data_IF_589112224247
#
_entry.id   IF_589112224247
#
_cell.length_a   1.000
_cell.length_b   1.000
_cell.length_c   1.000
_cell.angle_alpha   90.00
_cell.angle_beta   90.00
_cell.angle_gamma   90.00
#
_symmetry.space_group_name_H-M   'P 1'
#
loop_
_entity.id
_entity.type
_entity.pdbx_description
1 polymer ?
#
# COMPACT_ATOMS: atom_id res chain seq x y z
N UNK A 1 18.60 22.98 3.96
CA UNK A 1 17.65 23.34 5.24
C UNK A 1 16.21 22.13 4.28
N UNK A 2 16.35 21.11 4.98
CA UNK A 2 15.48 20.33 4.69
C UNK A 2 14.21 20.48 5.61
N UNK A 3 13.39 21.48 4.84
CA UNK A 3 11.53 21.55 6.20
C UNK A 3 11.38 20.26 5.90
N UNK A 4 11.13 19.32 6.95
CA UNK A 4 10.41 18.60 7.80
C UNK A 4 9.07 18.67 7.03
N UNK A 5 8.50 18.09 6.03
CA UNK A 5 7.10 18.51 5.65
C UNK A 5 5.97 17.78 6.45
N UNK A 6 5.48 18.45 7.14
CA UNK A 6 4.67 17.53 8.54
C UNK A 6 3.56 16.50 8.26
N UNK A 7 4.00 15.74 8.70
CA UNK A 7 3.22 14.18 8.37
C UNK A 7 1.93 14.73 9.22
N UNK A 8 0.71 14.68 8.36
CA UNK A 8 -0.77 14.08 9.09
C UNK A 8 -1.48 13.07 9.03
N UNK A 9 -2.22 12.68 10.25
CA UNK A 9 -3.11 11.66 10.25
C UNK A 9 -4.68 12.02 9.54
N UNK A 10 -5.15 11.55 8.19
CA UNK A 10 -6.27 11.33 7.64
C UNK A 10 -7.36 11.08 9.01
N UNK A 11 -8.67 11.84 7.92
CA UNK A 11 -9.68 12.30 8.92
C UNK A 11 -10.63 11.38 7.25
N UNK A 12 -12.13 11.03 8.17
CA UNK A 12 -12.84 10.42 7.17
C UNK A 12 -13.00 10.90 6.13
N UNK A 13 -13.04 12.68 5.85
CA UNK A 13 -13.33 13.45 4.37
C UNK A 13 -12.06 13.29 3.81
N UNK A 14 -10.73 12.67 3.92
CA UNK A 14 -9.44 12.59 3.25
C UNK A 14 -8.95 11.18 2.71
N UNK A 15 -10.27 10.46 2.95
CA UNK A 15 -10.05 8.93 2.64
C UNK A 15 -10.52 8.79 0.85
N UNK A 16 -10.89 9.40 0.28
CA UNK A 16 -10.93 9.89 -1.33
C UNK A 16 -9.78 10.18 -1.54
N UNK A 17 -9.40 11.24 -1.26
CA UNK A 17 -8.05 11.93 -1.52
C UNK A 17 -6.64 11.00 -1.50
N UNK A 18 -6.91 10.10 -0.45
CA UNK A 18 -5.90 9.19 -0.29
C UNK A 18 -5.83 8.22 -1.45
N UNK A 19 -7.07 7.64 -2.01
CA UNK A 19 -7.34 6.76 -2.80
C UNK A 19 -7.14 7.39 -4.14
N UNK A 20 -7.54 8.34 -4.73
CA UNK A 20 -6.54 9.22 -6.10
C UNK A 20 -5.41 9.62 -5.67
N UNK A 21 -4.63 10.00 -4.58
CA UNK A 21 -3.26 9.97 -4.37
C UNK A 21 -2.75 8.51 -4.67
N UNK A 22 -3.14 7.35 -4.64
CA UNK A 22 -2.38 5.95 -4.86
C UNK A 22 -2.81 5.71 -6.20
N UNK A 23 -4.07 6.33 -7.02
CA UNK A 23 -4.33 5.64 -8.29
C UNK A 23 -3.39 6.89 -8.97
N UNK A 24 -3.01 8.00 -8.61
CA UNK A 24 -2.08 8.93 -9.45
C UNK A 24 -0.66 8.04 -9.52
N UNK A 25 -0.10 7.70 -8.47
CA UNK A 25 0.97 7.15 -8.29
C UNK A 25 1.66 6.24 -8.75
N UNK A 26 0.10 5.17 -8.40
CA UNK A 26 0.40 3.38 -9.32
C UNK A 26 0.08 3.49 -10.49
N UNK A 27 -0.89 4.35 -11.41
CA UNK A 27 -0.92 4.29 -12.21
C UNK A 27 -0.52 3.52 -13.87
N UNK A 28 1.30 3.71 -13.71
CA UNK A 28 2.06 3.27 -14.64
C UNK A 28 2.92 2.50 -14.02
N UNK A 29 2.55 1.61 -13.12
CA UNK A 29 3.30 0.31 -12.47
C UNK A 29 2.97 -0.88 -13.18
N UNK A 30 3.89 -1.81 -12.73
CA UNK A 30 3.76 -2.64 -13.53
C UNK A 30 2.80 -3.86 -13.60
N UNK A 31 2.26 -3.74 -12.12
CA UNK A 31 1.14 -4.74 -11.41
C UNK A 31 -0.22 -3.87 -12.16
N UNK A 32 -0.35 -2.48 -12.09
CA UNK A 32 -1.72 -1.57 -12.47
C UNK A 32 -1.33 -1.70 -13.98
N UNK A 33 -0.75 -2.35 -14.48
CA UNK A 33 -0.80 -2.00 -16.01
C UNK A 33 -1.23 -3.69 -16.69
N UNK A 34 -0.49 -4.34 -15.70
CA UNK A 34 -1.23 -5.83 -15.57
C UNK A 34 -2.27 -6.07 -15.45
N UNK A 35 -3.03 -5.34 -14.42
CA UNK A 35 -4.84 -5.30 -14.27
C UNK A 35 -5.65 -5.09 -14.89
N UNK A 36 -4.87 -3.48 -15.61
CA UNK A 36 -5.99 -3.03 -16.62
C UNK A 36 -4.72 -2.25 -17.42
N UNK A 37 -4.66 -2.83 -19.20
CA UNK A 37 -3.37 -3.19 -19.95
C UNK A 37 -4.11 -1.70 -20.71
N UNK A 38 -5.27 -1.33 -20.57
CA UNK A 38 -5.50 -0.01 -21.51
C UNK A 38 -5.03 1.40 -20.41
N UNK A 39 -4.32 2.36 -20.99
CA UNK A 39 -3.93 3.49 -19.72
C UNK A 39 -5.17 4.07 -19.56
N UNK A 40 -6.11 4.70 -20.40
CA UNK A 40 -7.25 5.76 -20.05
C UNK A 40 -8.21 4.74 -19.68
N UNK A 41 -8.29 3.55 -19.40
CA UNK A 41 -9.34 2.61 -18.54
C UNK A 41 -8.77 2.29 -17.05
N UNK A 42 -7.46 2.83 -16.86
CA UNK A 42 -6.72 2.23 -15.86
C UNK A 42 -7.41 3.88 -15.17
N UNK A 43 -7.38 5.10 -15.68
CA UNK A 43 -7.77 6.61 -14.89
C UNK A 43 -8.90 6.49 -14.46
N UNK A 44 -9.58 5.32 -15.01
CA UNK A 44 -11.29 5.32 -14.76
C UNK A 44 -11.46 4.53 -13.21
N UNK A 45 -10.55 2.85 -13.37
CA UNK A 45 -10.78 1.84 -12.46
C UNK A 45 -10.05 2.04 -11.51
N UNK A 46 -8.59 2.40 -11.43
CA UNK A 46 -8.15 2.75 -10.20
C UNK A 46 -9.01 3.40 -8.90
N UNK A 47 -9.14 4.77 -9.22
CA UNK A 47 -9.71 5.46 -8.11
C UNK A 47 -10.33 4.48 -7.56
N UNK A 48 -11.60 4.18 -8.22
CA UNK A 48 -12.80 3.56 -6.96
C UNK A 48 -12.30 1.89 -6.61
N UNK A 49 -10.95 1.87 -7.31
CA UNK A 49 -10.82 0.75 -6.64
C UNK A 49 -9.74 1.05 -5.25
N UNK A 50 -9.00 1.48 -5.61
CA UNK A 50 -8.34 2.51 -4.15
C UNK A 50 -8.88 3.01 -3.27
N UNK A 51 -10.05 3.24 -3.51
CA UNK A 51 -11.10 3.91 -2.85
C UNK A 51 -11.52 2.72 -1.78
N UNK A 52 -11.63 1.66 -1.88
CA UNK A 52 -12.15 0.15 -1.49
C UNK A 52 -11.05 0.05 -0.42
N UNK A 53 -9.96 0.04 -1.06
CA UNK A 53 -8.39 -0.14 -0.08
C UNK A 53 -8.14 0.93 1.49
N UNK A 54 -8.66 1.87 0.61
CA UNK A 54 -8.24 3.25 1.30
C UNK A 54 -9.56 3.58 2.93
N UNK A 55 -10.69 2.86 2.38
CA UNK A 55 -11.76 3.28 3.09
C UNK A 55 -11.21 1.62 4.18
N UNK A 56 -10.83 0.62 3.92
CA UNK A 56 -10.31 -0.36 5.03
C UNK A 56 -9.60 0.26 5.85
N UNK A 57 -8.19 0.54 5.31
CA UNK A 57 -7.19 1.17 5.92
C UNK A 57 -7.65 1.85 7.23
N UNK A 58 -8.58 2.94 6.36
CA UNK A 58 -9.14 3.89 7.52
C UNK A 58 -9.99 3.25 8.83
N UNK A 59 -10.76 1.90 8.23
CA UNK A 59 -11.06 1.34 9.12
C UNK A 59 -10.72 0.89 10.46
N UNK A 60 -9.48 -0.04 9.65
CA UNK A 60 -8.54 -1.47 10.64
C UNK A 60 -7.19 -0.79 10.66
N UNK A 61 -6.53 0.45 10.45
CA UNK A 61 -5.48 1.27 10.09
C UNK A 61 -4.99 2.35 10.49
N UNK A 62 -4.13 2.95 10.33
CA UNK A 62 -3.94 4.47 9.49
C UNK A 62 -3.40 4.95 8.46
N UNK A 63 -3.87 5.91 8.18
CA UNK A 63 -3.35 7.00 7.16
C UNK A 63 -3.05 8.01 7.23
N UNK A 64 -1.90 8.37 6.72
CA UNK A 64 -0.94 9.54 7.08
C UNK A 64 -0.80 10.21 5.63
N UNK A 65 -0.70 11.28 5.45
CA UNK A 65 -0.17 12.20 4.18
C UNK A 65 0.84 13.23 5.13
N UNK A 66 1.97 13.37 3.58
CA UNK A 66 3.20 14.28 3.90
C UNK A 66 3.23 15.16 2.33
N UNK A 67 3.81 16.57 2.97
CA UNK A 67 3.62 17.75 1.94
C UNK A 67 2.62 18.28 1.77
N UNK A 68 2.85 19.72 1.37
CA UNK A 68 1.93 20.47 1.10
C UNK A 68 0.94 20.68 0.42
N UNK A 69 0.56 19.57 -0.90
CA UNK A 69 0.00 19.12 -1.52
C UNK A 69 -0.85 17.83 -1.36
N UNK A 70 -0.51 17.18 0.15
CA UNK A 70 -0.63 15.75 0.26
C UNK A 70 0.22 15.13 -0.98
N UNK A 71 1.46 15.20 -1.00
CA UNK A 71 2.20 14.75 -2.48
C UNK A 71 2.26 13.17 -2.00
N UNK A 72 2.60 13.08 -0.80
CA UNK A 72 2.90 11.62 -0.27
C UNK A 72 1.33 10.69 0.55
N UNK A 73 1.18 9.67 -0.06
CA UNK A 73 0.46 9.20 0.99
C UNK A 73 0.74 7.73 1.56
N UNK A 74 0.63 7.38 3.02
CA UNK A 74 1.17 5.69 3.51
C UNK A 74 -0.22 5.47 4.01
N UNK A 75 -0.67 4.17 3.29
CA UNK A 75 -1.70 3.73 4.11
C UNK A 75 -1.23 2.01 4.86
N UNK A 76 -1.94 2.23 6.28
CA UNK A 76 -1.14 0.82 6.91
C UNK A 76 -2.60 0.31 7.57
N UNK A 77 -2.38 -0.87 7.75
CA UNK A 77 -3.83 -2.05 7.86
C UNK A 77 -2.88 -2.95 9.24
N UNK A 78 -3.74 -3.02 10.60
CA UNK A 78 -3.08 -3.54 11.73
C UNK A 78 -3.61 -5.00 11.05
N UNK A 79 -2.80 -5.94 11.48
CA UNK A 79 -2.94 -7.59 11.73
C UNK A 79 -2.48 -8.00 12.90
N UNK A 80 -3.66 -8.44 13.86
CA UNK A 80 -3.64 -8.54 15.27
C UNK A 80 -3.64 -10.39 15.13
N UNK A 81 -4.21 -10.79 16.40
CA UNK A 81 -4.23 -11.90 16.60
C UNK A 81 -5.41 -12.96 15.85
N UNK A 82 -6.56 -12.00 15.45
CA UNK A 82 -7.44 -12.47 14.89
C UNK A 82 -7.33 -11.72 13.47
N UNK A 83 -8.14 -12.56 12.72
CA UNK A 83 -8.44 -12.44 11.30
C UNK A 83 -9.10 -11.02 11.08
N UNK A 84 -9.17 -10.11 10.49
CA UNK A 84 -9.84 -8.72 10.08
C UNK A 84 -10.86 -9.78 8.87
N UNK A 85 -11.80 -9.04 9.32
CA UNK A 85 -13.29 -9.53 8.36
C UNK A 85 -12.68 -8.71 6.56
N UNK A 86 -13.82 -9.34 6.23
CA UNK A 86 -13.54 -8.79 4.43
C UNK A 86 -13.97 -7.01 4.33
N UNK A 87 -13.79 -6.68 3.67
CA UNK A 87 -14.24 -4.91 3.37
C UNK A 87 -15.72 -5.27 3.03
N UNK A 88 -16.57 -4.42 3.71
CA UNK A 88 -18.16 -3.80 3.47
C UNK A 88 -18.29 -4.37 2.13
N UNK A 89 -19.17 -5.33 1.68
CA UNK A 89 -19.75 -5.29 0.14
C UNK A 89 -18.49 -6.00 -0.77
N UNK A 90 -17.57 -6.23 -0.90
CA UNK A 90 -15.99 -6.04 -1.26
C UNK A 90 -16.48 -6.53 -2.72
N UNK A 91 -17.23 -7.92 -2.89
CA UNK A 91 -17.20 -8.46 -4.03
C UNK A 91 -18.41 -7.39 -5.08
N UNK A 92 -19.06 -6.87 -4.59
CA UNK A 92 -20.43 -6.08 -5.49
C UNK A 92 -18.98 -4.34 -5.54
N UNK A 93 -18.59 -4.11 -4.79
CA UNK A 93 -17.74 -2.95 -4.86
C UNK A 93 -16.50 -3.11 -5.86
N UNK A 94 -16.13 -4.33 -5.82
CA UNK A 94 -14.80 -4.68 -6.54
C UNK A 94 -15.29 -4.61 -8.49
N UNK A 95 -16.70 -5.41 -8.88
CA UNK A 95 -17.46 -5.53 -9.93
C UNK A 95 -17.80 -3.68 -10.23
N UNK A 96 -17.96 -3.23 -9.57
CA UNK A 96 -18.37 -2.12 -9.87
C UNK A 96 -17.56 -1.06 -10.28
N UNK A 97 -16.10 -1.63 -9.35
CA UNK A 97 -15.18 -0.29 -9.57
C UNK A 97 -13.89 -1.14 -10.96
N UNK A 98 -14.14 -2.26 -10.72
CA UNK A 98 -13.32 -3.12 -11.86
C UNK A 98 -13.83 -3.43 -13.02
N UNK A 99 -14.80 -3.31 -13.40
CA UNK A 99 -16.02 -3.91 -14.23
C UNK A 99 -15.35 -5.21 -15.41
N UNK A 100 -15.30 -5.15 -16.40
CA UNK A 100 -14.75 -6.47 -17.17
C UNK A 100 -12.97 -6.40 -16.81
N UNK A 101 -12.64 -5.91 -15.73
CA UNK A 101 -11.03 -6.52 -15.78
C UNK A 101 -10.79 -7.11 -14.43
N UNK A 102 -12.29 -7.59 -13.62
CA UNK A 102 -12.69 -8.02 -12.12
C UNK A 102 -11.77 -9.24 -11.67
N UNK A 103 -11.87 -9.71 -12.91
CA UNK A 103 -10.68 -11.59 -12.22
C UNK A 103 -9.54 -11.38 -12.45
N UNK A 104 -9.12 -10.30 -12.84
CA UNK A 104 -8.26 -9.85 -12.45
C UNK A 104 -7.04 -9.53 -11.43
N UNK A 105 -8.29 -8.88 -10.36
CA UNK A 105 -7.91 -7.72 -9.54
C UNK A 105 -8.40 -9.29 -8.39
N UNK A 106 -9.28 -10.15 -8.61
CA UNK A 106 -9.79 -11.18 -7.63
C UNK A 106 -8.09 -12.26 -7.71
N UNK A 107 -7.65 -12.75 -9.05
CA UNK A 107 -6.07 -13.42 -9.26
C UNK A 107 -5.16 -12.50 -8.14
N UNK A 108 -5.14 -11.18 -8.14
CA UNK A 108 -4.31 -10.49 -6.93
C UNK A 108 -4.39 -10.59 -6.08
N UNK A 109 -5.59 -10.79 -5.31
CA UNK A 109 -6.00 -10.56 -3.80
C UNK A 109 -6.47 -12.32 -3.61
N UNK A 110 -5.96 -13.23 -4.36
CA UNK A 110 -6.12 -14.59 -3.95
C UNK A 110 -4.33 -14.50 -3.43
N UNK A 111 -3.77 -13.92 -4.81
CA UNK A 111 -2.21 -14.45 -4.86
C UNK A 111 -1.74 -13.26 -3.53
N UNK A 112 -2.35 -12.18 -3.01
CA UNK A 112 -1.63 -11.76 -1.63
C UNK A 112 -2.10 -12.24 -0.30
N UNK A 113 -3.59 -12.87 -0.19
CA UNK A 113 -4.24 -13.98 0.39
C UNK A 113 -3.51 -15.19 0.76
N UNK A 114 -3.07 -15.41 -0.22
CA UNK A 114 -2.17 -16.80 0.16
C UNK A 114 -0.43 -16.69 0.48
N UNK A 115 -0.28 -15.19 0.16
CA UNK A 115 1.63 -14.81 0.87
C UNK A 115 1.38 -13.91 1.88
N UNK A 116 0.28 -13.65 2.07
CA UNK A 116 -0.17 -12.81 3.55
C UNK A 116 0.64 -13.66 4.94
N UNK A 117 1.61 -13.13 6.08
CA UNK A 117 1.64 -13.14 6.87
C UNK A 117 0.21 -13.93 7.86
N UNK A 118 0.18 -14.80 8.46
CA UNK A 118 -1.03 -15.34 9.70
C UNK A 118 -0.49 -14.50 11.09
N UNK A 119 0.64 -14.61 11.04
CA UNK A 119 1.64 -14.46 12.66
C UNK A 119 3.08 -14.01 12.45
N UNK A 120 3.45 -13.11 13.47
CA UNK A 120 2.69 -12.29 14.32
C UNK A 120 1.73 -11.17 13.94
N UNK A 121 1.75 -10.65 15.37
CA UNK A 121 0.96 -9.28 14.73
C UNK A 121 1.64 -8.82 14.34
N UNK A 122 1.56 -7.57 13.36
CA UNK A 122 1.93 -6.89 12.31
C UNK A 122 1.23 -5.22 11.97
N UNK A 123 1.85 -4.45 11.78
CA UNK A 123 1.22 -3.34 10.43
C UNK A 123 2.04 -4.32 9.02
N UNK A 124 0.63 -4.30 8.34
CA UNK A 124 0.84 -4.06 6.81
C UNK A 124 0.83 -2.77 6.19
N UNK A 125 2.25 -2.04 5.71
CA UNK A 125 2.09 -1.33 4.36
C UNK A 125 1.68 -1.41 3.79
N UNK A 126 0.16 -1.17 3.30
CA UNK A 126 -0.84 -1.29 1.96
C UNK A 126 -0.47 -0.83 1.14
N UNK A 127 -0.03 0.27 1.13
CA UNK A 127 0.23 1.29 -0.15
C UNK A 127 0.81 2.41 0.30
N UNK A 128 1.98 2.78 -0.50
CA UNK A 128 3.23 3.85 0.20
C UNK A 128 3.17 4.41 -1.81
N UNK A 129 2.72 6.10 -1.26
CA UNK A 129 2.42 6.27 -2.88
C UNK A 129 2.76 7.83 -2.93
N UNK A 130 3.74 8.06 -3.79
CA UNK A 130 4.30 9.45 -4.11
C UNK A 130 4.10 10.04 -5.47
N UNK A 131 3.43 11.02 -5.46
CA UNK A 131 3.06 12.14 -7.09
C UNK A 131 4.46 11.78 -7.63
N UNK A 132 4.27 11.29 -8.74
CA UNK A 132 5.03 11.37 -9.98
C UNK A 132 6.52 12.36 -9.60
N UNK A 133 5.88 13.07 -10.29
CA UNK A 133 6.61 14.71 -10.27
C UNK A 133 7.62 14.86 -8.74
N UNK A 134 7.12 14.16 -7.41
CA UNK A 134 7.81 14.46 -6.50
C UNK A 134 8.60 13.28 -5.97
N UNK A 135 8.99 12.03 -6.29
CA UNK A 135 9.49 10.77 -6.41
C UNK A 135 10.87 11.39 -6.35
N UNK A 136 11.75 10.39 -5.26
CA UNK A 136 13.05 10.57 -4.92
C UNK A 136 13.70 11.48 -4.08
N UNK A 137 12.23 12.53 -4.03
CA UNK A 137 12.53 13.28 -2.67
C UNK A 137 12.66 13.47 -1.13
N UNK A 138 12.36 11.98 -1.04
CA UNK A 138 12.19 11.21 0.05
C UNK A 138 11.24 11.09 0.76
N UNK A 139 10.14 11.85 0.40
CA UNK A 139 8.40 11.73 0.53
C UNK A 139 7.69 10.21 1.32
N UNK A 140 8.43 9.41 0.70
CA UNK A 140 8.12 7.72 0.89
C UNK A 140 8.83 7.90 2.18
N UNK A 141 9.71 8.09 1.87
CA UNK A 141 11.05 7.45 3.31
C UNK A 141 11.02 8.33 4.72
N UNK A 142 9.76 9.58 4.50
CA UNK A 142 9.68 10.36 5.98
C UNK A 142 8.51 9.71 6.05
N UNK A 143 7.70 9.16 5.26
CA UNK A 143 6.42 8.69 5.93
C UNK A 143 6.40 7.44 6.89
N UNK A 144 7.42 6.37 5.91
CA UNK A 144 7.67 5.32 7.01
C UNK A 144 8.59 5.40 8.21
N UNK A 145 9.78 6.51 7.97
CA UNK A 145 10.52 6.78 9.41
C UNK A 145 9.55 7.21 10.60
N UNK A 146 8.19 7.71 10.06
CA UNK A 146 7.56 8.22 11.52
C UNK A 146 6.80 7.02 11.84
N UNK A 147 6.48 6.27 11.09
CA UNK A 147 5.61 5.28 11.21
C UNK A 147 6.27 4.02 12.29
N UNK A 148 7.77 3.88 11.56
CA UNK A 148 8.69 2.86 11.81
C UNK A 148 9.33 2.94 13.64
N UNK A 149 8.94 4.83 14.11
CA UNK A 149 9.67 5.34 15.11
C UNK A 149 8.20 4.44 16.12
N UNK A 150 7.27 4.50 16.09
CA UNK A 150 6.05 4.00 16.75
C UNK A 150 6.23 2.39 16.65
N UNK A 151 6.12 1.80 15.60
CA UNK A 151 6.54 0.39 15.47
C UNK A 151 7.38 0.07 16.68
N UNK A 152 9.03 0.25 16.25
CA UNK A 152 10.25 0.30 17.22
C UNK A 152 9.52 0.21 18.69
N UNK A 153 9.19 1.40 19.24
CA UNK A 153 8.87 2.06 20.70
C UNK A 153 7.62 0.89 21.46
N UNK A 154 7.25 -0.04 20.12
CA UNK A 154 5.67 -0.26 20.82
C UNK A 154 6.22 -2.15 20.38
N UNK A 155 7.12 -2.58 19.70
CA UNK A 155 7.73 -3.73 19.48
C UNK A 155 7.08 -4.65 18.51
N UNK A 156 6.24 -3.97 17.46
CA UNK A 156 5.36 -4.35 16.61
C UNK A 156 6.26 -4.40 15.24
N UNK A 157 5.90 -5.41 14.38
CA UNK A 157 7.02 -5.86 13.15
C UNK A 157 5.94 -5.12 12.37
N UNK A 158 6.47 -5.19 11.16
CA UNK A 158 5.75 -4.64 10.04
C UNK A 158 5.92 -5.19 8.85
N UNK A 159 5.34 -5.25 7.99
CA UNK A 159 4.84 -6.16 6.70
C UNK A 159 4.86 -5.07 5.58
N UNK A 160 5.15 -5.74 3.80
CA UNK A 160 4.81 -5.29 2.82
C UNK A 160 4.84 -5.63 1.59
N UNK A 161 4.82 -6.05 0.53
CA UNK A 161 4.88 -5.94 -0.90
C UNK A 161 5.43 -5.09 -1.52
N UNK A 162 6.79 -5.08 -2.20
CA UNK A 162 7.34 -3.92 -3.14
C UNK A 162 6.70 -4.47 -4.42
N UNK A 163 6.52 -3.33 -5.37
CA UNK A 163 6.27 -4.04 -6.77
C UNK A 163 7.13 -3.88 -7.37
N UNK A 164 8.53 -3.31 -7.27
CA UNK A 164 9.70 -3.45 -8.06
C UNK A 164 10.78 -3.42 -7.25
N UNK A 165 12.24 -3.74 -8.73
CA UNK A 165 13.40 -3.29 -7.33
C UNK A 165 13.48 -2.29 -6.86
N UNK A 166 12.83 -1.22 -7.09
CA UNK A 166 12.89 0.13 -7.07
C UNK A 166 12.46 0.90 -5.52
N UNK A 167 11.43 0.24 -5.35
CA UNK A 167 10.85 0.54 -4.04
C UNK A 167 11.27 -0.24 -3.13
N UNK A 168 11.88 -1.67 -3.65
CA UNK A 168 12.61 -2.70 -2.54
C UNK A 168 13.68 -2.53 -2.29
N UNK A 169 14.54 -1.82 -3.06
CA UNK A 169 16.12 -0.78 -2.75
C UNK A 169 15.58 -0.06 -1.45
N UNK A 170 14.42 0.95 -1.28
CA UNK A 170 14.01 1.59 -0.54
C UNK A 170 13.58 1.07 0.50
N UNK A 171 12.91 0.05 0.78
CA UNK A 171 12.33 -0.47 2.11
C UNK A 171 13.49 -1.58 2.37
N UNK A 172 14.38 -2.36 1.61
CA UNK A 172 15.55 -2.70 2.44
C UNK A 172 16.59 -1.41 2.94
N UNK A 173 16.67 0.20 3.04
CA UNK A 173 17.19 1.03 3.53
C UNK A 173 16.59 1.05 4.44
N UNK A 174 15.11 1.05 4.91
CA UNK A 174 14.54 0.70 6.35
C UNK A 174 14.37 -0.30 7.14
N UNK A 175 14.93 -1.40 6.58
CA UNK A 175 15.07 -2.43 7.08
C UNK A 175 13.99 -3.72 7.23
N UNK A 176 13.31 -3.47 5.78
CA UNK A 176 13.01 -4.52 5.55
C UNK A 176 13.63 -5.93 4.66
N UNK A 177 13.32 -7.11 5.15
CA UNK A 177 13.99 -7.87 4.51
C UNK A 177 12.97 -9.19 3.60
N UNK A 178 13.82 -9.00 2.74
CA UNK A 178 12.67 -10.07 1.43
C UNK A 178 12.55 -11.33 2.10
N UNK A 179 11.29 -11.83 2.10
CA UNK A 179 10.79 -13.15 2.33
C UNK A 179 11.52 -14.61 1.86
N UNK A 180 11.79 -14.33 0.37
CA UNK A 180 12.82 -15.53 -0.10
C UNK A 180 11.46 -15.97 -1.22
N UNK A 181 10.54 -15.66 -1.02
CA UNK A 181 9.55 -16.27 -1.90
C UNK A 181 9.22 -14.53 -2.66
N UNK A 182 8.78 -14.64 -4.46
CA UNK A 182 8.08 -13.88 -5.31
C UNK A 182 6.41 -14.21 -5.17
N UNK A 183 5.81 -13.13 -5.15
CA UNK A 183 4.13 -12.91 -5.37
C UNK A 183 4.45 -13.23 -6.69
N UNK A 184 3.75 -14.04 -7.86
CA UNK A 184 4.03 -14.17 -9.11
C UNK A 184 2.67 -14.05 -10.17
N UNK A 185 2.19 -12.82 -10.65
CA UNK A 185 1.00 -13.06 -11.32
C UNK A 185 1.35 -13.84 -12.98
N UNK A 186 0.38 -14.64 -12.70
CA UNK A 186 0.49 -15.22 -14.40
C UNK A 186 0.18 -13.95 -15.26
N UNK A 187 1.59 -14.69 -16.45
CA UNK A 187 1.88 -13.77 -17.06
C UNK A 187 2.32 -12.31 -16.97
N UNK A 188 2.45 -12.31 -15.68
CA UNK A 188 2.58 -10.81 -14.93
C UNK A 188 3.77 -10.33 -14.29
N UNK A 189 3.73 -9.50 -13.80
CA UNK A 189 5.00 -9.16 -13.09
C UNK A 189 5.07 -9.69 -11.37
N UNK A 190 6.00 -9.49 -10.92
CA UNK A 190 6.34 -10.43 -9.37
C UNK A 190 6.77 -8.76 -8.43
N UNK A 191 6.06 -9.27 -7.29
CA UNK A 191 6.29 -8.50 -6.18
C UNK A 191 6.80 -9.39 -5.21
N UNK A 192 7.55 -8.36 -4.03
CA UNK A 192 8.30 -9.09 -3.19
C UNK A 192 8.29 -9.01 -1.87
N UNK A 193 7.52 -9.77 -1.30
CA UNK A 193 7.00 -9.94 0.34
C UNK A 193 8.52 -9.15 1.00
N UNK A 194 8.35 -8.31 2.17
CA UNK A 194 9.34 -8.08 2.65
C UNK A 194 8.94 -8.30 4.25
N UNK A 195 9.47 -8.15 4.99
CA UNK A 195 9.32 -8.28 6.48
C UNK A 195 10.12 -7.56 7.14
N UNK A 196 9.73 -6.65 8.13
CA UNK A 196 10.92 -5.74 9.14
C UNK A 196 10.24 -5.80 10.74
N UNK A 197 11.53 -6.52 11.63
CA UNK A 197 11.40 -6.78 12.75
C UNK A 197 11.61 -4.94 13.03
N UNK A 198 10.87 -5.05 14.79
CA UNK A 198 11.27 -3.76 15.57
C UNK A 198 12.67 -3.65 15.89
N UNK A 199 13.10 -2.72 15.89
CA UNK A 199 14.07 -2.32 16.24
C UNK A 199 14.71 -1.80 17.95
N UNK A 200 15.05 -2.29 18.89
CA UNK A 200 15.46 -2.42 19.85
C UNK A 200 14.78 -2.88 20.76
N UNK A 201 13.48 -3.52 20.79
CA UNK A 201 12.57 -4.76 21.44
C UNK A 201 13.73 -5.83 21.73
#
# INVERSE_FOLDING_TARGET
MTTSSEITKATEADVQAAADRVAEAFHDIDVCQWLVPDPQRRREILPPYFRILADYAFEYGEIFFTGANREGAALWVYHGDEALPDPVDYEQRLRAACQEWTERFQILDEQFDKHHPHSPAHHHLALLATTPSMQSKGIGASLMRQHHEWLDANGVASYLEASSMRPRALYEKHGYVFSGRTIDLPDGPHMWPMWREPVGA
#
